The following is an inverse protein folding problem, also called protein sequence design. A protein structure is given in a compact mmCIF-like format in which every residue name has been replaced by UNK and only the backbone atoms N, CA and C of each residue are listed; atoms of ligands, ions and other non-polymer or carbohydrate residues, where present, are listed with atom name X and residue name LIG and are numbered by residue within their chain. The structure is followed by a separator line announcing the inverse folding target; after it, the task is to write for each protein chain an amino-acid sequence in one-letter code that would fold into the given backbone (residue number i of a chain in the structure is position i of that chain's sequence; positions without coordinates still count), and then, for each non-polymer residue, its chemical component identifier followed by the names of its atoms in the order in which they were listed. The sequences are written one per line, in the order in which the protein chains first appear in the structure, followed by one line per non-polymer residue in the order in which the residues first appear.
data_IF_197005227189
#
_entry.id   IF_197005227189
#
_cell.length_a   1.000
_cell.length_b   1.000
_cell.length_c   1.000
_cell.angle_alpha   90.00
_cell.angle_beta   90.00
_cell.angle_gamma   90.00
#
_symmetry.space_group_name_H-M   'P 1'
#
loop_
_entity.id
_entity.type
_entity.pdbx_description
1 polymer ?
#
# COMPACT_ATOMS: atom_id res chain seq x y z
N UNK A 1 0.12 -10.73 11.95
CA UNK A 1 0.33 -9.23 10.84
C UNK A 1 -0.10 -8.13 11.96
N UNK A 2 1.05 -7.08 11.44
CA UNK A 2 1.34 -6.08 12.27
C UNK A 2 0.01 -4.96 11.52
N UNK A 3 -0.48 -4.27 12.62
CA UNK A 3 -1.10 -3.12 11.62
C UNK A 3 -0.21 -2.02 11.49
N UNK A 4 -0.94 -1.44 10.18
CA UNK A 4 -0.21 -0.04 9.78
C UNK A 4 -1.36 0.86 9.58
N UNK A 5 -0.74 2.17 9.52
CA UNK A 5 -0.80 3.11 9.32
C UNK A 5 -0.50 3.92 7.88
N UNK A 6 -0.88 4.55 6.98
CA UNK A 6 -0.34 4.78 5.75
C UNK A 6 -1.29 5.98 5.16
N UNK A 7 -0.72 7.31 4.57
CA UNK A 7 -1.08 8.25 4.22
C UNK A 7 -0.47 8.81 2.82
N UNK A 8 -1.04 9.16 2.00
CA UNK A 8 -0.32 10.16 1.08
C UNK A 8 -0.30 11.69 1.36
N UNK A 9 0.45 11.83 1.54
CA UNK A 9 1.14 13.53 1.65
C UNK A 9 1.20 14.11 0.11
N UNK A 10 0.28 14.94 -0.54
CA UNK A 10 0.22 15.23 -1.71
C UNK A 10 1.48 16.67 -1.63
N UNK A 11 1.72 17.09 -0.47
CA UNK A 11 3.08 18.91 -0.74
C UNK A 11 4.40 18.04 -0.95
N UNK A 12 4.18 16.87 -0.20
CA UNK A 12 5.94 16.38 -0.74
C UNK A 12 5.85 15.19 -1.73
N UNK A 13 4.49 14.66 -2.22
CA UNK A 13 4.23 13.40 -3.21
C UNK A 13 5.16 12.50 -2.88
N UNK A 14 4.89 12.36 -1.31
CA UNK A 14 5.05 11.10 -0.53
C UNK A 14 4.33 10.36 0.02
N UNK A 15 4.27 8.67 -0.18
CA UNK A 15 3.42 7.71 0.80
C UNK A 15 4.09 7.46 1.93
N UNK A 16 3.94 8.05 3.32
CA UNK A 16 4.18 7.62 4.46
C UNK A 16 3.58 6.45 5.05
N UNK A 17 4.33 5.31 5.48
CA UNK A 17 3.84 4.12 6.20
C UNK A 17 4.11 4.12 7.38
N UNK A 18 3.54 3.40 8.10
CA UNK A 18 3.65 3.66 9.61
C UNK A 18 3.18 2.38 10.34
N UNK A 19 4.45 1.48 10.94
CA UNK A 19 4.03 0.19 11.94
C UNK A 19 3.56 0.70 13.07
N UNK A 20 2.44 0.29 13.87
CA UNK A 20 2.05 0.62 15.03
C UNK A 20 2.61 -0.44 15.70
N UNK A 21 2.70 -1.49 15.82
CA UNK A 21 3.38 -2.59 16.36
C UNK A 21 4.90 -2.26 16.99
N UNK A 22 6.01 -1.82 16.33
CA UNK A 22 7.24 -1.17 16.60
C UNK A 22 7.68 0.73 16.11
N UNK A 23 6.57 1.29 15.77
CA UNK A 23 6.67 2.45 15.78
C UNK A 23 7.69 2.60 14.54
N UNK A 24 8.25 1.79 13.72
CA UNK A 24 9.04 1.60 12.65
C UNK A 24 8.21 2.61 11.54
N UNK A 25 8.62 3.77 10.57
CA UNK A 25 8.22 4.25 9.47
C UNK A 25 9.20 3.94 8.48
N UNK A 26 7.61 4.06 7.11
CA UNK A 26 8.65 3.54 5.74
C UNK A 26 7.97 4.77 4.97
N UNK A 27 8.75 5.18 3.61
CA UNK A 27 8.55 6.71 3.34
C UNK A 27 8.53 6.08 1.26
N UNK A 28 7.87 6.42 0.98
CA UNK A 28 8.21 5.87 -0.73
C UNK A 28 8.08 7.16 -1.46
N UNK A 29 9.27 6.79 -2.01
CA UNK A 29 9.13 8.67 -2.75
C UNK A 29 8.71 8.38 -4.00
N UNK A 30 8.67 7.22 -4.74
CA UNK A 30 8.91 6.60 -6.09
C UNK A 30 7.27 6.64 -6.61
N UNK A 31 6.38 7.37 -7.43
CA UNK A 31 4.88 7.33 -7.90
C UNK A 31 4.57 6.15 -8.03
N UNK A 32 5.78 5.54 -8.80
CA UNK A 32 5.56 4.00 -9.35
C UNK A 32 4.73 2.69 -8.26
N UNK A 33 5.93 3.32 -7.23
CA UNK A 33 5.93 2.27 -5.61
C UNK A 33 4.47 2.20 -5.28
N UNK A 34 4.10 3.93 -4.98
CA UNK A 34 3.10 4.54 -4.32
C UNK A 34 1.76 4.04 -5.09
N UNK A 35 1.57 4.13 -6.47
CA UNK A 35 0.84 3.07 -6.92
C UNK A 35 0.50 1.17 -6.91
N UNK A 36 2.02 1.44 -6.69
CA UNK A 36 1.74 -0.55 -6.84
C UNK A 36 1.23 -0.74 -5.09
N UNK A 37 1.57 -0.23 -4.02
CA UNK A 37 1.23 0.19 -2.97
C UNK A 37 -0.33 0.30 -2.80
N UNK A 38 -0.62 1.43 -2.83
CA UNK A 38 -2.35 1.75 -3.06
C UNK A 38 -2.99 0.96 -4.12
N UNK A 39 -3.04 0.13 -5.46
CA UNK A 39 -2.88 -0.85 -5.55
C UNK A 39 -3.33 -2.34 -4.98
N UNK A 40 -2.51 -2.42 -3.91
CA UNK A 40 -2.85 -3.52 -3.42
C UNK A 40 -3.69 -3.70 -2.33
N UNK A 41 -4.02 -2.13 -1.89
CA UNK A 41 -4.98 -2.12 -1.12
C UNK A 41 -6.59 -1.88 -1.78
N UNK A 42 -6.19 -1.83 -3.22
CA UNK A 42 -7.67 -1.14 -4.01
C UNK A 42 -7.90 0.09 -3.58
N UNK A 43 -6.73 0.78 -3.48
CA UNK A 43 -7.18 2.53 -3.22
C UNK A 43 -6.93 3.27 -4.59
N UNK A 44 -7.27 4.45 -4.56
CA UNK A 44 -7.27 5.84 -5.34
C UNK A 44 -6.22 6.16 -4.79
N UNK A 45 -5.12 7.01 -5.52
CA UNK A 45 -4.16 8.42 -4.91
C UNK A 45 -5.29 8.83 -4.29
N UNK A 46 -5.98 9.97 -4.70
CA UNK A 46 -7.35 11.02 -4.67
C UNK A 46 -7.99 10.33 -4.03
N UNK A 47 -8.36 9.18 -3.22
CA UNK A 47 -8.44 8.51 -1.76
C UNK A 47 -7.94 8.72 -0.40
N UNK A 48 -6.42 9.02 -0.99
CA UNK A 48 -5.51 8.91 -0.12
C UNK A 48 -5.32 10.35 0.91
N UNK A 49 -5.65 11.14 0.70
CA UNK A 49 -5.93 12.12 1.36
C UNK A 49 -6.44 12.41 3.37
N UNK A 50 -6.52 11.19 3.50
CA UNK A 50 -6.78 10.78 5.39
C UNK A 50 -5.73 9.99 5.53
N UNK A 51 -5.71 9.61 6.52
CA UNK A 51 -4.95 8.11 7.58
C UNK A 51 -5.51 7.34 7.41
N UNK A 52 -4.98 6.40 6.52
CA UNK A 52 -5.86 4.93 6.86
C UNK A 52 -4.78 4.06 7.59
N UNK A 53 -5.92 3.65 8.04
CA UNK A 53 -5.10 2.24 9.06
C UNK A 53 -6.32 0.95 8.68
N UNK A 54 -4.82 -0.10 8.28
CA UNK A 54 -4.95 -1.83 7.45
C UNK A 54 -4.27 -2.55 8.22
N UNK A 55 -4.14 -3.77 7.94
CA UNK A 55 -2.84 -4.70 8.51
C UNK A 55 -1.73 -4.34 7.15
N UNK A 56 -0.99 -4.91 7.58
CA UNK A 56 0.52 -5.01 6.53
C UNK A 56 0.19 -6.23 5.62
N UNK A 57 -0.74 -6.04 4.44
CA UNK A 57 -0.71 -7.03 3.53
C UNK A 57 0.04 -7.36 2.63
N UNK A 58 0.97 -5.84 2.25
CA UNK A 58 1.98 -5.61 1.52
C UNK A 58 3.78 -6.45 1.52
N UNK A 59 3.40 -6.69 3.58
CA UNK A 59 4.60 -7.14 4.20
C UNK A 59 5.65 -6.34 4.06
N UNK A 60 5.26 -5.20 4.34
CA UNK A 60 6.86 -4.10 4.37
C UNK A 60 7.39 -3.93 5.77
N UNK A 61 6.58 -4.76 6.83
CA UNK A 61 7.60 -4.59 8.42
C UNK A 61 7.81 -6.06 8.32
N UNK A 62 7.26 -6.88 7.80
CA UNK A 62 7.67 -8.38 7.42
C UNK A 62 9.46 -8.97 7.48
N UNK A 63 9.95 -8.42 8.24
CA UNK A 63 10.92 -9.14 8.32
C UNK A 63 11.47 -10.83 8.67
N UNK A 64 11.73 -11.21 7.75
CA UNK A 64 12.38 -12.29 7.53
C UNK A 64 12.25 -13.04 5.95
N UNK A 65 13.33 -12.88 5.06
CA UNK A 65 13.56 -13.40 3.99
C UNK A 65 12.70 -12.80 3.08
N UNK A 66 13.91 -12.35 2.09
CA UNK A 66 13.68 -11.43 0.86
C UNK A 66 13.68 -9.76 1.13
N UNK A 67 14.46 -9.05 0.88
CA UNK A 67 15.06 -8.10 -0.10
C UNK A 67 13.40 -8.01 -0.60
N UNK A 68 13.16 -6.89 -0.44
CA UNK A 68 12.01 -6.53 -1.25
C UNK A 68 11.84 -6.30 -2.65
N UNK A 69 11.63 -7.81 -3.50
CA UNK A 69 12.07 -8.13 -5.02
C UNK A 69 10.27 -7.69 -5.31
N UNK A 70 10.70 -6.53 -6.22
CA UNK A 70 9.48 -6.16 -6.73
C UNK A 70 8.80 -6.62 -8.08
N UNK A 71 9.34 -8.16 -7.78
CA UNK A 71 9.31 -9.10 -9.50
C UNK A 71 8.41 -10.26 -8.78
N UNK A 72 7.76 -10.57 -7.84
CA UNK A 72 7.46 -11.68 -7.41
C UNK A 72 5.84 -11.46 -6.78
N UNK A 73 5.49 -10.29 -7.58
CA UNK A 73 3.57 -10.25 -7.12
C UNK A 73 3.43 -10.45 -7.97
N UNK A 74 3.31 -10.11 -9.50
CA UNK A 74 2.27 -10.81 -10.80
C UNK A 74 2.23 -12.20 -10.79
N UNK A 75 1.21 -12.61 -9.88
CA UNK A 75 -0.02 -13.47 -9.93
C UNK A 75 -1.41 -12.67 -9.35
N UNK A 76 -1.74 -12.36 -10.85
CA UNK A 76 -3.22 -12.60 -11.23
C UNK A 76 -4.49 -12.27 -10.58
N UNK A 77 -4.99 -11.68 -10.08
CA UNK A 77 -6.40 -11.38 -9.49
C UNK A 77 -6.74 -11.05 -10.84
N UNK A 78 -7.44 -11.40 -11.60
CA UNK A 78 -9.06 -11.76 -12.42
C UNK A 78 -10.23 -11.21 -11.46
N UNK A 79 -10.64 -9.99 -11.25
CA UNK A 79 -12.10 -10.25 -10.88
C UNK A 79 -12.48 -9.02 -11.39
N UNK A 80 -13.12 -9.44 -12.58
CA UNK A 80 -14.85 -9.12 -12.97
C UNK A 80 -15.49 -8.40 -11.99
N UNK A 81 -16.00 -7.03 -12.06
CA UNK A 81 -17.20 -7.11 -11.45
C UNK A 81 -18.06 -5.73 -12.28
N UNK A 82 -19.04 -7.41 -12.59
CA UNK A 82 -20.32 -7.11 -13.87
C UNK A 82 -21.19 -5.83 -13.35
N UNK A 83 -21.60 -5.06 -13.91
CA UNK A 83 -23.13 -4.85 -14.05
C UNK A 83 -23.55 -3.97 -13.04
N UNK A 84 -23.98 -2.92 -13.15
CA UNK A 84 -26.03 -2.64 -13.33
C UNK A 84 -26.21 -1.65 -14.27
N UNK A 85 -27.34 -1.83 -14.83
CA UNK A 85 -28.34 -1.15 -16.16
C UNK A 85 -28.58 0.20 -15.10
N UNK A 86 -29.34 0.79 -15.61
CA UNK A 86 -30.41 2.21 -16.44
C UNK A 86 -30.55 2.79 -17.18
#
# INVERSE_FOLDING_TARGET
MSEIKFWYDESIERLIILNLDNQKRVVYRSKKRIETFLSTYDLALSSCKGVFLDVDRVGVFKAREREFAPFRWFRKTENTYSESVE
#
